data_IF_341741898228
#
_entry.id   IF_341741898228
#
_cell.length_a   1.000
_cell.length_b   1.000
_cell.length_c   1.000
_cell.angle_alpha   90.00
_cell.angle_beta   90.00
_cell.angle_gamma   90.00
#
_symmetry.space_group_name_H-M   'P 1'
#
loop_
_entity.id
_entity.type
_entity.pdbx_description
1 polymer ?
#
# COMPACT_ATOMS: atom_id res chain seq x y z
N UNK A 1 15.09 -70.66 -54.79
CA UNK A 1 14.16 -71.70 -55.16
C UNK A 1 12.81 -71.57 -54.33
N UNK A 2 12.15 -71.45 -56.05
CA UNK A 2 10.56 -71.48 -55.90
C UNK A 2 9.86 -70.32 -54.87
N UNK A 3 9.26 -70.22 -55.53
CA UNK A 3 7.59 -69.26 -55.08
C UNK A 3 6.88 -70.82 -55.33
N UNK A 4 5.99 -70.96 -55.36
CA UNK A 4 4.60 -69.69 -55.10
C UNK A 4 3.23 -69.82 -53.99
N UNK A 5 2.65 -69.06 -54.08
CA UNK A 5 1.18 -69.73 -53.89
C UNK A 5 0.45 -69.36 -52.52
N UNK A 6 -0.76 -68.35 -52.25
CA UNK A 6 -2.39 -68.73 -53.27
C UNK A 6 -2.93 -68.29 -52.46
N UNK A 7 -4.16 -67.28 -53.42
CA UNK A 7 -5.60 -67.16 -52.94
C UNK A 7 -5.99 -66.65 -50.86
N UNK A 8 -6.79 -66.09 -51.07
CA UNK A 8 -8.23 -65.21 -51.69
C UNK A 8 -9.36 -64.68 -50.47
N UNK A 9 -9.98 -63.96 -50.40
CA UNK A 9 -11.37 -63.94 -49.51
C UNK A 9 -11.25 -63.43 -48.91
N UNK A 10 -12.07 -62.64 -48.20
CA UNK A 10 -13.71 -61.71 -48.32
C UNK A 10 -14.01 -61.18 -47.22
N UNK A 11 -15.14 -60.28 -47.35
CA UNK A 11 -16.61 -59.75 -46.39
C UNK A 11 -15.69 -58.65 -45.61
N UNK A 12 -16.49 -57.52 -45.86
CA UNK A 12 -17.37 -56.75 -45.27
C UNK A 12 -18.00 -57.24 -43.75
N UNK A 13 -17.40 -55.77 -42.98
CA UNK A 13 -18.45 -55.81 -41.62
C UNK A 13 -18.37 -54.32 -41.35
N UNK A 14 -19.32 -53.48 -41.73
CA UNK A 14 -19.65 -52.14 -41.57
C UNK A 14 -20.57 -52.39 -39.91
N UNK A 15 -19.45 -52.21 -38.56
CA UNK A 15 -19.66 -51.88 -37.58
C UNK A 15 -20.22 -50.34 -37.18
N UNK A 16 -21.47 -50.23 -37.10
CA UNK A 16 -22.16 -48.57 -36.58
C UNK A 16 -20.98 -47.58 -35.66
N UNK A 17 -20.71 -46.77 -36.02
CA UNK A 17 -20.17 -46.23 -34.77
C UNK A 17 -21.14 -45.61 -34.15
N UNK A 18 -21.93 -46.41 -32.71
CA UNK A 18 -22.49 -45.92 -31.41
C UNK A 18 -21.31 -44.80 -30.75
N UNK A 19 -21.18 -43.90 -31.02
CA UNK A 19 -20.38 -42.79 -30.12
C UNK A 19 -21.13 -42.67 -28.77
N UNK A 20 -20.69 -42.79 -27.42
CA UNK A 20 -21.40 -42.79 -26.46
C UNK A 20 -21.66 -41.22 -26.22
N UNK A 21 -22.00 -40.41 -26.36
CA UNK A 21 -22.33 -39.06 -26.18
C UNK A 21 -22.11 -38.69 -24.82
N UNK A 22 -20.59 -38.08 -24.64
CA UNK A 22 -19.64 -37.82 -23.79
C UNK A 22 -20.54 -36.58 -22.89
N UNK A 23 -21.27 -36.42 -21.35
CA UNK A 23 -21.47 -35.79 -20.96
C UNK A 23 -20.67 -34.40 -20.86
N UNK A 24 -21.13 -33.65 -21.68
CA UNK A 24 -20.55 -31.95 -21.74
C UNK A 24 -20.68 -31.44 -20.02
N UNK A 25 -19.55 -31.35 -19.61
CA UNK A 25 -19.57 -31.55 -18.06
C UNK A 25 -20.25 -29.71 -17.94
N UNK A 26 -21.29 -29.14 -17.28
CA UNK A 26 -21.89 -27.83 -17.10
C UNK A 26 -20.31 -27.06 -17.45
N UNK A 27 -20.51 -25.76 -17.78
CA UNK A 27 -19.77 -24.51 -17.89
C UNK A 27 -19.19 -24.00 -15.99
N UNK A 28 -17.86 -24.27 -15.60
CA UNK A 28 -17.30 -24.02 -14.91
C UNK A 28 -17.18 -22.63 -14.62
N UNK A 29 -18.39 -22.23 -14.12
CA UNK A 29 -18.28 -20.55 -13.51
C UNK A 29 -16.75 -20.04 -13.03
N UNK A 30 -16.17 -18.74 -13.88
CA UNK A 30 -14.91 -18.90 -13.76
C UNK A 30 -15.23 -18.17 -12.42
N UNK A 31 -14.20 -18.52 -11.48
CA UNK A 31 -14.13 -17.46 -9.92
C UNK A 31 -14.22 -15.90 -10.42
N UNK A 32 -14.96 -15.47 -10.03
CA UNK A 32 -15.74 -14.14 -10.29
C UNK A 32 -14.11 -13.56 -9.20
N UNK A 33 -13.25 -12.76 -10.17
CA UNK A 33 -12.31 -11.89 -9.28
C UNK A 33 -12.76 -10.64 -8.74
N UNK A 34 -12.69 -11.34 -7.36
CA UNK A 34 -13.25 -10.33 -6.83
C UNK A 34 -12.23 -8.71 -6.67
N UNK A 35 -12.85 -7.70 -7.12
CA UNK A 35 -12.09 -6.27 -6.87
C UNK A 35 -11.77 -6.37 -5.85
N UNK A 36 -10.02 -6.29 -6.07
CA UNK A 36 -9.32 -5.63 -4.58
C UNK A 36 -10.08 -4.63 -4.20
N UNK A 37 -9.99 -4.33 -2.79
CA UNK A 37 -10.27 -2.80 -2.72
C UNK A 37 -9.61 -1.62 -3.36
N UNK A 38 -9.79 -0.87 -4.02
CA UNK A 38 -9.35 0.36 -4.11
C UNK A 38 -8.81 0.88 -3.17
N UNK A 39 -7.81 0.78 -2.82
CA UNK A 39 -6.90 2.10 -1.57
C UNK A 39 -7.03 3.08 -1.95
N UNK A 40 -7.74 4.28 -0.80
CA UNK A 40 -7.97 5.31 -1.07
C UNK A 40 -7.17 6.31 -0.27
N UNK A 41 -6.09 7.13 -0.62
CA UNK A 41 -5.40 7.66 -0.24
C UNK A 41 -5.94 8.91 0.81
N UNK A 42 -5.20 9.56 1.70
CA UNK A 42 -5.85 10.22 2.29
C UNK A 42 -6.06 11.85 1.85
N UNK A 43 -7.19 12.66 2.40
CA UNK A 43 -7.24 13.11 1.49
C UNK A 43 -7.86 14.40 2.32
N UNK A 44 -7.64 15.83 3.31
CA UNK A 44 -8.77 16.77 3.93
C UNK A 44 -7.99 17.33 4.54
N UNK A 45 -8.53 17.94 5.76
CA UNK A 45 -8.14 19.30 6.48
C UNK A 45 -8.44 18.57 8.12
N UNK A 46 -7.55 18.69 8.91
CA UNK A 46 -7.00 18.15 10.08
C UNK A 46 -6.39 19.04 10.56
N UNK A 47 -7.29 19.34 12.20
CA UNK A 47 -6.56 20.27 13.20
C UNK A 47 -5.38 19.71 14.11
N UNK A 48 -4.58 20.18 14.33
CA UNK A 48 -3.77 19.69 15.25
C UNK A 48 -3.98 19.22 17.14
N UNK A 49 -4.38 17.85 17.24
CA UNK A 49 -4.37 17.82 18.57
C UNK A 49 -3.55 17.27 19.47
N UNK A 50 -2.22 16.92 19.30
CA UNK A 50 -1.16 16.65 19.81
C UNK A 50 -0.55 17.97 20.53
N UNK A 51 0.27 17.96 21.47
CA UNK A 51 1.37 19.27 21.29
C UNK A 51 2.40 19.56 20.84
N UNK A 52 2.78 18.24 20.29
CA UNK A 52 3.93 18.46 19.51
C UNK A 52 3.63 18.67 18.07
N UNK A 53 1.85 18.15 17.35
CA UNK A 53 1.49 19.12 16.39
C UNK A 53 1.33 20.25 16.65
N UNK A 54 0.75 20.94 17.55
CA UNK A 54 0.28 22.34 18.01
C UNK A 54 1.93 23.07 17.71
N UNK A 55 2.58 22.99 18.11
CA UNK A 55 3.87 23.19 18.50
C UNK A 55 4.63 22.99 17.03
N UNK A 56 4.85 22.24 16.26
CA UNK A 56 5.83 21.79 15.44
C UNK A 56 5.25 22.20 14.12
N UNK A 57 3.75 21.05 13.87
CA UNK A 57 3.28 21.47 12.55
C UNK A 57 2.37 22.40 11.94
N UNK A 58 1.89 22.70 13.05
CA UNK A 58 0.23 23.30 13.15
C UNK A 58 -1.12 22.51 12.37
N UNK A 59 -1.72 22.76 11.88
CA UNK A 59 -3.33 22.06 11.21
C UNK A 59 -2.39 21.54 10.11
N UNK A 60 -2.67 20.22 9.53
CA UNK A 60 -2.58 18.95 8.48
C UNK A 60 -3.27 19.60 7.21
N UNK A 61 -2.93 19.73 5.91
CA UNK A 61 -3.67 19.68 4.83
C UNK A 61 -3.19 18.46 3.81
N UNK A 62 -3.54 17.30 3.70
CA UNK A 62 -3.33 16.32 2.53
C UNK A 62 -4.92 16.54 1.22
N UNK A 63 -3.51 16.71 0.31
CA UNK A 63 -3.84 16.21 -0.67
C UNK A 63 -2.85 15.20 -1.72
N UNK A 64 -3.48 14.12 -2.45
CA UNK A 64 -2.63 13.21 -3.38
C UNK A 64 -0.99 13.19 -3.30
N UNK A 65 -0.93 14.37 -3.85
CA UNK A 65 0.50 14.92 -3.83
C UNK A 65 1.65 15.68 -3.31
N UNK A 66 0.52 15.99 -2.35
CA UNK A 66 1.23 17.01 -1.33
C UNK A 66 0.46 16.76 0.56
N UNK A 67 1.67 17.58 1.15
CA UNK A 67 1.16 17.60 2.59
C UNK A 67 1.93 19.19 2.94
N UNK A 68 0.64 19.98 3.11
CA UNK A 68 1.00 20.97 4.65
C UNK A 68 0.84 21.51 5.33
N UNK A 69 1.63 21.58 6.26
CA UNK A 69 1.58 21.99 7.60
C UNK A 69 1.35 22.94 7.84
N UNK A 70 0.32 23.73 8.98
CA UNK A 70 0.19 25.36 8.93
C UNK A 70 1.19 26.03 9.54
N UNK A 71 2.25 25.69 10.23
CA UNK A 71 3.61 25.99 10.57
C UNK A 71 4.85 26.53 9.56
N UNK A 72 3.89 26.34 8.46
CA UNK A 72 4.72 26.84 6.87
C UNK A 72 5.74 26.01 6.36
N UNK A 73 5.31 24.47 6.46
CA UNK A 73 6.15 23.36 5.85
C UNK A 73 5.43 22.81 4.65
N UNK A 74 5.60 22.66 3.74
CA UNK A 74 4.93 22.19 2.30
C UNK A 74 5.97 20.98 1.89
N UNK A 75 5.59 19.80 1.59
CA UNK A 75 5.96 18.36 1.57
C UNK A 75 5.43 17.89 0.24
N UNK A 76 6.15 18.18 -0.79
CA UNK A 76 5.56 17.43 -2.33
C UNK A 76 5.89 15.57 -1.84
N UNK A 77 5.02 14.70 -2.28
CA UNK A 77 5.23 13.19 -1.82
C UNK A 77 4.91 12.82 -3.88
N UNK A 78 5.59 11.86 -3.47
CA UNK A 78 5.14 10.49 -4.44
C UNK A 78 3.64 9.78 -4.08
N UNK A 79 2.90 9.22 -5.15
CA UNK A 79 1.87 8.69 -4.98
C UNK A 79 2.15 7.57 -3.60
N UNK A 80 1.11 7.69 -2.80
CA UNK A 80 0.72 6.31 -2.06
C UNK A 80 0.66 5.19 -1.73
N UNK A 81 1.32 4.36 -0.86
CA UNK A 81 1.57 2.95 -1.09
C UNK A 81 1.13 2.86 0.36
N UNK A 82 -0.07 1.45 0.27
CA UNK A 82 -0.72 1.05 1.66
C UNK A 82 0.94 0.00 1.95
N UNK A 83 0.79 0.18 3.22
CA UNK A 83 1.71 -0.61 4.12
C UNK A 83 1.18 -1.50 5.72
N UNK A 84 1.20 -2.59 6.11
CA UNK A 84 0.85 -3.34 7.18
C UNK A 84 1.00 -2.74 8.28
N UNK A 85 0.27 -2.23 9.37
CA UNK A 85 0.82 -2.12 10.93
C UNK A 85 2.17 -2.80 11.47
N UNK A 86 1.66 -4.42 11.23
CA UNK A 86 3.12 -4.57 11.65
C UNK A 86 4.33 -5.02 10.80
N UNK A 87 4.19 -3.95 9.74
CA UNK A 87 5.69 -3.70 9.28
C UNK A 87 6.89 -3.74 10.09
N UNK A 88 7.83 -3.38 9.23
CA UNK A 88 8.78 -3.28 10.58
C UNK A 88 9.47 -1.87 9.82
N UNK A 89 9.72 -0.37 10.86
CA UNK A 89 10.17 0.67 10.28
C UNK A 89 12.03 0.12 9.61
N UNK A 90 12.35 -0.50 10.18
CA UNK A 90 14.09 -0.60 9.50
C UNK A 90 13.92 -2.15 10.43
N UNK A 91 14.36 -3.08 9.58
CA UNK A 91 15.09 -4.60 10.34
C UNK A 91 15.54 -4.69 11.47
N UNK A 92 14.92 -5.48 11.99
CA UNK A 92 15.04 -5.44 13.54
C UNK A 92 14.57 -4.82 14.24
N UNK A 93 14.05 -3.71 13.85
CA UNK A 93 13.60 -2.49 14.82
C UNK A 93 12.12 -2.65 15.11
N UNK A 94 11.63 -1.79 15.27
CA UNK A 94 10.12 -2.12 15.56
C UNK A 94 9.10 -2.15 14.68
N UNK A 95 8.08 -2.56 14.83
CA UNK A 95 6.61 -2.51 13.79
C UNK A 95 6.48 -0.89 14.18
N UNK A 96 5.86 -0.93 13.01
CA UNK A 96 4.51 0.53 12.84
C UNK A 96 3.59 0.38 13.87
N UNK A 97 2.96 -0.44 14.07
CA UNK A 97 2.06 -0.45 15.45
C UNK A 97 2.32 -0.18 16.73
N UNK A 98 3.87 -0.73 17.09
CA UNK A 98 4.33 -0.36 17.80
C UNK A 98 5.20 0.85 18.57
N UNK A 99 4.56 2.66 17.00
CA UNK A 99 4.97 3.28 17.13
C UNK A 99 3.79 4.29 17.33
N UNK A 100 2.44 3.65 17.13
CA UNK A 100 1.71 5.08 17.55
C UNK A 100 0.22 4.15 18.18
N UNK A 101 -0.42 4.93 18.99
CA UNK A 101 -1.72 3.94 19.54
C UNK A 101 -3.00 4.41 19.11
N UNK A 102 -3.18 3.45 18.26
CA UNK A 102 -4.01 3.27 17.36
C UNK A 102 -4.93 2.05 17.07
N UNK A 103 -5.58 1.54 16.41
CA UNK A 103 -6.13 -0.20 15.69
C UNK A 103 -5.25 -0.60 15.08
N UNK A 104 -4.72 -1.60 15.37
CA UNK A 104 -3.81 -2.49 14.65
C UNK A 104 -4.45 -3.37 13.40
N UNK A 105 -5.94 -2.98 13.08
CA UNK A 105 -6.51 -3.44 11.58
C UNK A 105 -6.48 -2.13 10.74
N UNK A 106 -5.68 -0.87 10.74
CA UNK A 106 -5.73 0.26 10.05
C UNK A 106 -4.74 0.01 9.02
N UNK A 107 -5.03 -0.26 7.85
CA UNK A 107 -3.73 0.02 6.77
C UNK A 107 -3.26 1.58 7.03
N UNK A 108 -2.17 1.45 6.67
CA UNK A 108 -1.33 2.98 7.13
C UNK A 108 -1.22 3.39 5.53
N UNK A 109 -1.09 4.55 5.09
CA UNK A 109 -0.42 5.35 4.07
C UNK A 109 1.24 5.72 4.29
N UNK A 110 1.65 5.21 3.23
CA UNK A 110 3.16 5.73 2.98
C UNK A 110 3.43 6.18 1.85
N UNK A 111 3.85 7.54 2.45
CA UNK A 111 4.10 8.35 1.15
C UNK A 111 6.16 8.28 1.17
N UNK A 112 6.78 8.78 0.11
CA UNK A 112 7.93 9.15 0.35
C UNK A 112 7.87 10.72 -0.40
N UNK A 113 8.59 11.80 0.44
CA UNK A 113 8.64 12.98 0.11
C UNK A 113 9.78 13.32 -0.83
N UNK A 114 9.27 13.89 -1.76
CA UNK A 114 9.90 14.25 -3.04
C UNK A 114 10.47 15.83 -3.24
N UNK A 115 10.25 16.80 -2.16
CA UNK A 115 10.44 18.11 -2.13
C UNK A 115 10.19 18.57 -0.84
N UNK A 116 10.92 19.44 -0.02
CA UNK A 116 10.15 20.21 1.05
C UNK A 116 10.17 21.76 0.91
N UNK A 117 9.49 22.90 0.66
CA UNK A 117 9.76 24.25 0.70
C UNK A 117 9.00 24.87 1.79
N UNK A 118 9.30 25.99 2.40
CA UNK A 118 8.85 26.78 2.97
C UNK A 118 8.16 27.92 2.61
N UNK A 119 7.09 28.08 3.38
CA UNK A 119 5.89 28.81 2.72
C UNK A 119 6.65 30.63 3.54
N UNK A 120 6.36 31.40 2.27
CA UNK A 120 6.94 32.88 2.36
C UNK A 120 6.41 33.79 3.52
N UNK A 121 7.18 34.34 4.47
CA UNK A 121 6.91 35.12 5.63
C UNK A 121 6.75 34.23 6.60
N UNK A 122 6.80 33.03 6.50
CA UNK A 122 7.07 31.89 7.87
C UNK A 122 8.08 31.61 8.29
N UNK A 123 8.49 31.13 9.50
CA UNK A 123 9.86 30.65 10.09
C UNK A 123 9.68 29.19 10.58
N UNK A 124 10.04 27.90 9.56
CA UNK A 124 9.29 26.68 9.56
C UNK A 124 10.23 25.55 10.56
N UNK A 125 9.27 25.46 11.36
CA UNK A 125 9.80 24.40 12.43
C UNK A 125 9.59 23.40 11.57
N UNK A 126 11.05 22.55 11.70
CA UNK A 126 11.29 21.74 10.59
C UNK A 126 10.85 19.93 11.70
N UNK A 127 10.18 19.39 10.74
CA UNK A 127 9.23 18.26 11.56
C UNK A 127 10.17 17.30 11.72
N UNK A 128 11.13 17.08 10.87
CA UNK A 128 12.71 16.13 11.74
C UNK A 128 13.79 16.77 12.67
N UNK A 129 13.85 18.17 13.13
CA UNK A 129 14.62 19.09 13.26
C UNK A 129 15.81 18.93 12.40
N UNK A 130 17.39 19.21 12.60
CA UNK A 130 17.78 19.38 11.83
C UNK A 130 18.00 18.56 10.37
N UNK A 131 17.43 17.28 10.25
CA UNK A 131 17.56 16.12 9.55
C UNK A 131 16.45 16.49 8.44
N UNK A 132 16.24 16.27 7.11
CA UNK A 132 15.26 16.29 6.10
C UNK A 132 14.46 14.98 6.38
N UNK A 133 13.06 15.65 6.37
CA UNK A 133 12.03 14.65 6.20
C UNK A 133 11.80 13.65 5.04
N UNK A 134 11.98 12.52 4.57
CA UNK A 134 12.06 11.49 3.75
C UNK A 134 10.84 10.89 3.03
N UNK A 135 10.29 10.26 4.44
CA UNK A 135 8.91 9.49 4.19
C UNK A 135 8.49 10.14 4.89
N UNK A 136 6.61 9.52 4.96
CA UNK A 136 5.45 10.44 5.73
C UNK A 136 4.78 8.92 5.98
N UNK A 137 3.76 8.47 7.18
CA UNK A 137 3.26 7.42 7.40
C UNK A 137 2.06 8.12 7.54
N UNK A 138 0.79 8.13 7.11
CA UNK A 138 -0.47 8.02 7.70
C UNK A 138 -1.18 6.95 8.24
N UNK A 139 -1.80 6.89 9.70
CA UNK A 139 -2.98 6.02 10.20
C UNK A 139 -3.86 6.76 10.25
N UNK A 140 -5.03 6.50 9.79
CA UNK A 140 -6.08 7.19 9.72
C UNK A 140 -8.04 6.40 10.46
N UNK A 141 -7.75 6.95 11.61
CA UNK A 141 -9.06 6.16 12.35
C UNK A 141 -10.52 7.00 12.03
N UNK A 142 -10.80 6.37 10.57
CA UNK A 142 -12.00 6.52 10.34
C UNK A 142 -13.42 7.19 11.28
N UNK A 143 -13.20 6.14 12.61
CA UNK A 143 -14.41 5.95 13.49
C UNK A 143 -14.23 7.09 14.53
N UNK A 144 -12.95 8.14 14.64
CA UNK A 144 -13.07 8.66 15.67
C UNK A 144 -12.09 10.10 14.78
N UNK A 145 -12.60 10.51 13.30
CA UNK A 145 -11.82 11.27 12.39
C UNK A 145 -10.32 11.71 13.01
N UNK A 146 -9.50 10.50 13.58
CA UNK A 146 -7.67 10.99 14.02
C UNK A 146 -7.19 10.51 12.46
N UNK A 147 -6.10 11.28 12.56
CA UNK A 147 -5.25 10.87 11.78
C UNK A 147 -3.70 11.52 12.77
N UNK A 148 -3.23 9.94 12.42
CA UNK A 148 -1.86 9.76 13.48
C UNK A 148 -0.46 9.96 11.99
N UNK A 149 0.20 10.91 12.12
CA UNK A 149 1.25 11.11 11.04
C UNK A 149 2.97 10.75 11.38
N UNK A 150 3.60 9.86 11.03
CA UNK A 150 4.57 9.46 11.53
C UNK A 150 5.97 9.95 10.19
N UNK A 151 6.68 10.45 10.99
CA UNK A 151 7.57 11.19 10.04
C UNK A 151 9.10 10.59 10.38
N UNK A 152 9.43 10.17 8.79
CA UNK A 152 10.53 9.39 8.86
C UNK A 152 11.90 9.99 8.04
N UNK A 153 13.40 9.99 8.29
CA UNK A 153 14.38 10.50 7.90
C UNK A 153 15.59 9.11 7.33
N UNK A 154 16.10 9.18 6.64
CA UNK A 154 16.79 7.93 5.85
C UNK A 154 16.67 7.98 4.48
N UNK A 155 17.32 7.31 3.70
CA UNK A 155 17.21 7.18 2.12
C UNK A 155 16.34 6.13 1.96
N UNK A 156 16.08 5.21 3.06
CA UNK A 156 14.79 3.97 1.97
C UNK A 156 13.55 3.92 2.89
N UNK A 157 12.89 3.43 1.59
CA UNK A 157 11.56 3.84 2.33
C UNK A 157 11.22 2.86 3.56
N UNK A 158 10.65 3.33 4.96
CA UNK A 158 10.73 2.39 6.24
C UNK A 158 10.19 1.08 5.37
N UNK A 159 10.40 -0.19 6.47
CA UNK A 159 10.17 -1.62 5.92
C UNK A 159 11.01 -2.92 6.41
N UNK A 160 11.05 -3.91 6.34
CA UNK A 160 11.50 -4.66 6.62
C UNK A 160 12.85 -5.10 6.48
N UNK A 161 12.90 -4.63 4.87
CA UNK A 161 14.24 -4.51 4.47
C UNK A 161 15.42 -3.26 4.80
N UNK A 162 14.40 -1.97 5.11
CA UNK A 162 15.43 -0.70 5.84
C UNK A 162 15.95 -1.42 6.62
N UNK A 163 17.64 -0.74 6.01
CA UNK A 163 18.85 -0.60 7.03
C UNK A 163 19.14 0.97 7.76
N UNK A 164 18.55 1.90 7.48
CA UNK A 164 18.99 3.21 7.57
C UNK A 164 17.47 3.73 7.78
N UNK A 165 16.29 3.35 7.84
CA UNK A 165 14.94 4.02 8.00
C UNK A 165 14.97 4.53 9.83
N UNK A 166 14.60 5.90 10.14
CA UNK A 166 14.72 6.57 11.46
C UNK A 166 12.78 7.14 11.44
N UNK A 167 12.27 6.87 12.46
CA UNK A 167 10.94 7.30 12.87
C UNK A 167 11.86 8.66 13.90
N UNK A 168 11.27 9.89 13.09
CA UNK A 168 11.99 11.38 13.75
C UNK A 168 10.79 11.82 14.36
N UNK A 169 9.49 11.92 14.48
CA UNK A 169 8.66 12.56 14.84
C UNK A 169 7.02 11.85 14.69
N UNK A 170 6.25 12.02 15.67
CA UNK A 170 4.60 11.61 16.02
C UNK A 170 3.77 12.82 16.19
N UNK A 171 2.83 12.79 14.99
CA UNK A 171 1.92 13.79 15.07
C UNK A 171 0.47 13.41 14.90
N UNK A 172 -0.32 14.19 16.04
CA UNK A 172 -1.72 13.81 15.70
C UNK A 172 -2.96 15.02 15.54
N UNK A 173 -3.77 14.36 15.03
CA UNK A 173 -4.62 15.59 13.96
C UNK A 173 -6.28 15.08 14.37
N UNK A 174 -7.04 15.66 14.36
CA UNK A 174 -8.61 15.18 14.23
C UNK A 174 -9.33 16.34 13.57
N UNK A 175 -10.89 16.09 12.68
CA UNK A 175 -11.52 16.85 12.25
C UNK A 175 -12.24 17.56 13.59
#
# INVERSE_FOLDING_TARGET
MRLPHTLTIAAVALLAACDPQKPEAPPVEAPSVAEAPTYQALTGLFGATSSTAMGITGDLAVTPERVTLSKGEQLDTAPATEILPTALIAAGGKSFAETYVGPTSLALELRKVTAATVLEGTTPQKVCGDTPVSYLAFAYDADRAVVTMLAFSGAEAPGDAATNSQLCGTFSYGE
#
